data_IF_527143088089
#
_entry.id   IF_527143088089
#
_cell.length_a   1.000
_cell.length_b   1.000
_cell.length_c   1.000
_cell.angle_alpha   90.00
_cell.angle_beta   90.00
_cell.angle_gamma   90.00
#
_symmetry.space_group_name_H-M   'P 1'
#
loop_
_entity.id
_entity.type
_entity.pdbx_description
1 polymer ?
#
# COMPACT_ATOMS: atom_id res chain seq x y z
N UNK A 1 -16.47 51.41 64.81
CA UNK A 1 -16.95 50.69 63.61
C UNK A 1 -15.82 50.70 62.05
N UNK A 2 -15.06 50.08 61.91
CA UNK A 2 -14.34 49.65 60.90
C UNK A 2 -14.60 47.66 59.93
N UNK A 3 -15.39 48.37 59.30
CA UNK A 3 -16.07 46.98 57.93
C UNK A 3 -14.72 46.53 57.22
N UNK A 4 -14.29 45.64 57.23
CA UNK A 4 -12.97 45.00 56.42
C UNK A 4 -14.05 44.09 55.54
N UNK A 5 -13.26 44.47 53.94
CA UNK A 5 -13.99 44.35 53.07
C UNK A 5 -13.29 42.71 52.49
N UNK A 6 -13.57 41.61 52.48
CA UNK A 6 -12.73 40.74 51.94
C UNK A 6 -13.04 40.31 50.47
N UNK A 7 -11.51 40.31 49.86
CA UNK A 7 -11.72 40.44 48.74
C UNK A 7 -11.63 38.82 48.17
N UNK A 8 -13.00 38.33 47.40
CA UNK A 8 -12.70 36.64 47.01
C UNK A 8 -11.63 37.02 45.19
N UNK A 9 -10.60 36.34 45.21
CA UNK A 9 -10.08 36.00 44.37
C UNK A 9 -10.54 34.81 43.09
N UNK A 10 -11.25 34.91 42.12
CA UNK A 10 -11.76 34.12 41.11
C UNK A 10 -10.41 33.57 40.57
N UNK A 11 -9.94 32.19 40.74
CA UNK A 11 -9.46 31.81 40.15
C UNK A 11 -9.98 30.88 38.47
N UNK A 12 -9.30 31.35 37.36
CA UNK A 12 -9.93 30.86 36.37
C UNK A 12 -9.02 29.87 36.20
N UNK A 13 -9.59 28.45 36.15
CA UNK A 13 -9.34 27.21 35.96
C UNK A 13 -9.53 27.23 34.47
N UNK A 14 -8.30 27.41 33.47
CA UNK A 14 -8.56 26.85 31.87
C UNK A 14 -8.14 25.25 31.79
N UNK A 15 -9.05 24.58 31.14
CA UNK A 15 -9.08 23.87 30.87
C UNK A 15 -8.41 23.65 29.56
N UNK A 16 -7.57 23.21 29.54
CA UNK A 16 -6.95 22.85 27.90
C UNK A 16 -7.25 21.34 27.43
N UNK A 17 -7.96 21.08 26.78
CA UNK A 17 -8.92 20.28 26.09
C UNK A 17 -7.60 19.60 24.92
N UNK A 18 -7.23 18.48 25.36
CA UNK A 18 -6.24 17.65 24.13
C UNK A 18 -7.25 17.14 23.43
N UNK A 19 -6.82 17.68 22.32
CA UNK A 19 -8.07 17.09 21.06
C UNK A 19 -7.20 15.61 20.64
N UNK A 20 -7.67 14.77 20.95
CA UNK A 20 -7.10 13.42 20.35
C UNK A 20 -7.26 13.65 18.81
N UNK A 21 -6.31 13.90 17.95
CA UNK A 21 -6.44 13.98 16.43
C UNK A 21 -7.07 12.55 16.07
N UNK A 22 -7.60 11.95 15.38
CA UNK A 22 -7.92 10.69 14.74
C UNK A 22 -6.56 10.04 14.14
N UNK A 23 -5.90 8.93 14.38
CA UNK A 23 -5.00 8.31 13.73
C UNK A 23 -5.38 7.56 12.27
N UNK A 24 -5.31 8.52 11.43
CA UNK A 24 -5.61 8.44 9.76
C UNK A 24 -4.72 6.92 9.51
N UNK A 25 -5.11 5.50 9.21
CA UNK A 25 -4.83 4.43 8.85
C UNK A 25 -3.59 4.95 7.73
N UNK A 26 -2.58 4.96 8.22
CA UNK A 26 -1.64 4.37 7.10
C UNK A 26 -1.39 3.32 6.46
N UNK A 27 -1.72 3.35 5.00
CA UNK A 27 -1.04 2.17 4.28
C UNK A 27 0.55 2.24 4.08
N UNK A 28 1.11 0.99 4.93
CA UNK A 28 2.25 0.95 4.86
C UNK A 28 3.56 2.25 4.83
N UNK A 29 3.70 3.26 5.36
CA UNK A 29 4.73 4.01 5.42
C UNK A 29 4.23 4.69 4.65
N UNK A 30 3.10 5.00 3.37
CA UNK A 30 2.92 6.29 2.70
C UNK A 30 1.79 6.55 2.82
N UNK A 31 1.04 8.22 2.93
CA UNK A 31 0.08 8.77 3.53
C UNK A 31 -0.96 8.47 2.21
N UNK A 32 -1.99 7.36 2.48
CA UNK A 32 -3.01 7.57 1.21
C UNK A 32 -3.40 8.71 0.96
N UNK A 33 -3.24 9.94 1.49
CA UNK A 33 -3.52 11.28 0.39
C UNK A 33 -2.22 12.00 0.14
N UNK A 34 -1.08 11.20 -0.19
CA UNK A 34 0.04 11.66 -1.24
C UNK A 34 -0.61 11.66 -2.59
N UNK A 35 0.03 12.73 -4.00
CA UNK A 35 -0.53 12.31 -5.08
C UNK A 35 0.51 11.24 -5.61
N UNK A 36 -0.46 10.65 -6.37
CA UNK A 36 0.71 9.34 -7.38
C UNK A 36 0.97 10.02 -8.61
N UNK A 37 2.11 10.05 -8.62
CA UNK A 37 3.32 10.62 -9.87
C UNK A 37 3.29 9.29 -11.06
N UNK A 38 3.41 9.12 -11.75
CA UNK A 38 3.41 8.59 -13.43
C UNK A 38 4.29 8.51 -14.09
N UNK A 39 4.99 8.19 -14.47
CA UNK A 39 6.36 8.16 -15.81
C UNK A 39 6.37 7.33 -16.35
N UNK A 40 6.28 7.50 -17.43
CA UNK A 40 6.57 5.85 -18.71
C UNK A 40 6.69 6.63 -20.01
N UNK A 41 7.06 5.94 -20.97
CA UNK A 41 7.49 6.11 -22.29
C UNK A 41 6.32 6.40 -23.02
N UNK A 42 5.19 6.19 -22.76
CA UNK A 42 3.95 6.66 -23.52
C UNK A 42 2.77 6.66 -22.98
N UNK A 43 1.65 7.47 -22.96
CA UNK A 43 0.12 7.39 -21.96
C UNK A 43 -0.73 7.57 -22.65
N UNK A 44 -1.93 6.79 -22.64
CA UNK A 44 -2.99 7.08 -23.36
C UNK A 44 -4.52 7.07 -22.19
N UNK A 45 -5.43 7.93 -22.42
CA UNK A 45 -6.36 8.47 -21.88
C UNK A 45 -7.43 8.06 -22.73
N UNK A 46 -8.01 6.52 -22.45
CA UNK A 46 -9.72 6.19 -22.66
C UNK A 46 -10.43 7.02 -22.16
N UNK A 47 -11.23 8.03 -22.34
CA UNK A 47 -12.54 9.11 -21.06
C UNK A 47 -13.76 8.41 -21.68
N UNK A 48 -13.88 7.02 -22.20
CA UNK A 48 -15.17 6.34 -22.49
C UNK A 48 -14.88 4.89 -21.64
N UNK A 49 -13.88 4.38 -21.43
CA UNK A 49 -13.76 3.42 -20.47
C UNK A 49 -13.12 3.94 -19.04
N UNK A 50 -12.60 5.18 -18.59
CA UNK A 50 -12.39 5.86 -17.39
C UNK A 50 -11.26 5.05 -17.25
N UNK A 51 -10.11 5.40 -18.62
CA UNK A 51 -9.28 4.40 -18.22
C UNK A 51 -8.07 5.16 -18.46
N UNK A 52 -6.94 5.20 -18.07
CA UNK A 52 -5.38 5.49 -18.25
C UNK A 52 -4.33 4.55 -18.74
N UNK A 53 -3.62 4.54 -19.45
CA UNK A 53 -2.65 3.53 -19.78
C UNK A 53 -1.35 4.01 -20.08
N UNK A 54 -0.22 3.73 -18.83
CA UNK A 54 1.04 3.88 -19.13
C UNK A 54 2.09 3.24 -19.96
N UNK A 55 2.44 3.51 -20.45
CA UNK A 55 3.51 1.73 -21.39
C UNK A 55 4.64 2.45 -21.78
N UNK A 56 5.67 1.34 -21.16
CA UNK A 56 7.12 1.52 -21.53
C UNK A 56 7.62 2.34 -19.93
N UNK A 57 7.87 1.37 -19.35
CA UNK A 57 9.34 0.93 -18.46
C UNK A 57 8.28 2.33 -16.89
N UNK A 58 6.98 1.66 -17.27
CA UNK A 58 6.14 2.51 -16.45
C UNK A 58 6.61 2.23 -14.98
N UNK A 59 6.65 4.03 -13.82
CA UNK A 59 6.55 3.55 -12.84
C UNK A 59 5.37 4.72 -12.00
N UNK A 60 5.30 4.29 -11.27
CA UNK A 60 4.08 4.71 -10.42
C UNK A 60 4.98 5.30 -8.88
N UNK A 61 4.90 6.30 -8.14
CA UNK A 61 5.54 7.03 -7.29
C UNK A 61 4.88 7.33 -5.95
N UNK A 62 4.13 6.94 -4.85
CA UNK A 62 3.22 7.72 -4.07
C UNK A 62 4.13 7.90 -2.57
N UNK A 63 4.45 8.94 -2.42
CA UNK A 63 5.63 9.01 -0.99
C UNK A 63 6.85 8.64 -1.38
N UNK A 64 7.09 7.56 -0.47
CA UNK A 64 7.92 6.48 -0.73
C UNK A 64 7.79 4.94 -1.13
N UNK A 65 7.06 4.61 -1.61
CA UNK A 65 6.04 3.57 -2.65
C UNK A 65 6.78 3.68 -3.59
N UNK A 66 7.39 2.50 -4.21
CA UNK A 66 7.48 2.71 -5.93
C UNK A 66 7.04 1.42 -6.34
N UNK A 67 6.05 1.79 -7.53
CA UNK A 67 5.68 0.40 -8.29
C UNK A 67 6.21 0.67 -9.89
N UNK A 68 6.61 -0.41 -10.05
CA UNK A 68 7.25 -0.36 -11.64
C UNK A 68 6.69 -1.33 -12.31
N UNK A 69 6.27 -1.69 -14.08
CA UNK A 69 6.47 -2.57 -14.43
C UNK A 69 6.34 -2.19 -15.92
N UNK A 70 6.26 -3.04 -16.75
CA UNK A 70 6.50 -2.43 -18.42
C UNK A 70 5.10 -1.46 -18.95
N UNK A 71 3.40 -1.94 -17.95
CA UNK A 71 2.21 -0.81 -18.23
C UNK A 71 1.55 -1.29 -16.77
N UNK A 72 1.34 0.00 -16.74
CA UNK A 72 0.29 0.04 -15.39
C UNK A 72 -1.16 0.48 -16.44
N UNK A 73 -1.89 0.47 -15.91
CA UNK A 73 -3.30 0.48 -16.22
C UNK A 73 -3.93 1.03 -14.93
N UNK A 74 -4.66 2.47 -14.79
CA UNK A 74 -5.69 2.81 -14.13
C UNK A 74 -7.16 3.06 -14.39
N UNK A 75 -7.64 2.15 -13.94
CA UNK A 75 -9.04 2.56 -13.64
C UNK A 75 -9.87 3.47 -12.66
N UNK A 76 -10.64 4.05 -13.53
CA UNK A 76 -11.17 5.09 -12.72
C UNK A 76 -12.97 4.51 -12.66
N UNK A 77 -13.34 5.11 -11.58
CA UNK A 77 -14.93 4.81 -11.55
C UNK A 77 -15.68 5.71 -12.57
N UNK A 78 -16.91 5.10 -12.80
CA UNK A 78 -17.98 6.23 -13.87
C UNK A 78 -18.78 6.60 -12.99
N UNK A 79 -18.84 7.79 -13.45
CA UNK A 79 -20.09 8.52 -12.63
C UNK A 79 -20.51 9.79 -13.56
N UNK A 80 -21.80 9.46 -14.28
CA UNK A 80 -22.58 9.32 -14.91
C UNK A 80 -21.71 9.52 -16.50
N UNK A 81 -21.35 11.05 -17.10
CA UNK A 81 -20.78 11.53 -18.04
C UNK A 81 -19.36 11.60 -17.68
N UNK A 82 -18.74 11.39 -16.34
CA UNK A 82 -17.21 11.57 -15.76
C UNK A 82 -16.79 10.11 -15.14
N UNK A 83 -15.29 10.72 -15.38
CA UNK A 83 -14.21 9.82 -14.45
C UNK A 83 -14.41 9.95 -12.92
N UNK A 84 -14.51 9.39 -12.06
CA UNK A 84 -14.46 9.92 -10.65
C UNK A 84 -12.78 8.94 -10.11
N UNK A 85 -12.57 8.93 -8.98
CA UNK A 85 -11.74 8.42 -7.95
C UNK A 85 -11.44 7.00 -8.86
N UNK A 86 -9.70 6.81 -8.46
CA UNK A 86 -9.17 5.17 -8.91
C UNK A 86 -9.96 4.68 -8.28
N UNK A 87 -10.21 2.92 -8.96
CA UNK A 87 -10.49 2.25 -8.58
C UNK A 87 -10.05 0.78 -8.49
N UNK A 88 -9.26 0.69 -9.43
CA UNK A 88 -8.50 -0.42 -9.67
C UNK A 88 -7.05 0.04 -10.48
N UNK A 89 -6.16 -0.38 -9.81
CA UNK A 89 -5.04 -0.16 -10.72
C UNK A 89 -4.09 -1.66 -11.14
N UNK A 90 -3.49 -2.25 -12.55
CA UNK A 90 -3.28 -3.04 -13.13
C UNK A 90 -1.40 -2.32 -13.22
N UNK A 91 -0.83 -3.72 -13.38
CA UNK A 91 1.07 -3.93 -13.31
C UNK A 91 0.74 -4.97 -14.08
N UNK A 92 1.47 -5.03 -15.43
CA UNK A 92 1.94 -5.82 -16.01
C UNK A 92 3.65 -6.05 -16.44
N UNK A 93 4.21 -7.16 -16.33
CA UNK A 93 5.17 -7.31 -16.56
C UNK A 93 6.34 -6.73 -16.32
N UNK A 94 6.96 -7.41 -15.76
CA UNK A 94 8.61 -7.26 -14.60
C UNK A 94 7.94 -6.18 -13.53
N UNK A 95 6.82 -6.65 -12.79
CA UNK A 95 6.84 -5.93 -11.77
C UNK A 95 7.48 -5.66 -10.37
N UNK A 96 7.70 -4.48 -9.71
CA UNK A 96 8.71 -4.63 -8.74
C UNK A 96 7.35 -3.64 -8.03
N UNK A 97 7.34 -3.79 -6.86
CA UNK A 97 6.56 -2.95 -5.42
C UNK A 97 7.98 -2.94 -4.33
N UNK A 98 7.73 -1.91 -4.30
CA UNK A 98 9.21 -1.20 -3.49
C UNK A 98 8.45 -0.42 -2.37
N UNK A 99 8.74 -0.63 -1.18
CA UNK A 99 8.65 0.43 -0.15
C UNK A 99 9.89 0.62 0.85
N UNK A 100 9.95 1.47 1.78
CA UNK A 100 11.21 1.44 3.17
C UNK A 100 11.76 0.16 3.35
N UNK A 101 11.25 -0.73 3.38
CA UNK A 101 11.27 -1.86 4.25
C UNK A 101 11.57 -3.20 3.57
N UNK A 102 10.61 -3.36 2.41
CA UNK A 102 10.33 -4.29 1.71
C UNK A 102 10.20 -4.12 -0.09
N UNK A 103 10.90 -5.10 -0.63
CA UNK A 103 10.86 -4.98 -2.41
C UNK A 103 9.97 -6.50 -2.69
N UNK A 104 8.92 -6.57 -2.81
CA UNK A 104 8.09 -7.71 -3.62
C UNK A 104 8.19 -7.66 -5.61
N UNK A 105 8.61 -8.93 -6.18
CA UNK A 105 8.50 -8.94 -7.59
C UNK A 105 7.56 -9.80 -7.87
N UNK A 106 6.80 -9.66 -9.47
CA UNK A 106 5.98 -10.56 -9.85
C UNK A 106 5.98 -10.43 -11.09
N UNK A 107 5.19 -11.18 -12.04
CA UNK A 107 4.99 -10.55 -13.22
C UNK A 107 3.67 -9.81 -13.44
N UNK A 108 2.85 -9.62 -12.72
CA UNK A 108 1.19 -9.25 -12.62
C UNK A 108 0.97 -8.56 -11.38
N UNK A 109 0.14 -7.16 -11.16
CA UNK A 109 0.07 -7.07 -9.81
C UNK A 109 -1.29 -5.93 -9.88
N UNK A 110 -2.04 -6.46 -9.40
CA UNK A 110 -3.52 -5.68 -9.03
C UNK A 110 -3.67 -5.26 -7.84
N UNK A 111 -3.93 -4.06 -7.80
CA UNK A 111 -4.76 -3.10 -6.82
C UNK A 111 -6.12 -3.17 -7.08
N UNK A 112 -6.91 -3.58 -5.70
CA UNK A 112 -8.21 -3.32 -6.03
C UNK A 112 -8.55 -2.46 -4.33
N UNK A 113 -8.94 -1.67 -5.02
CA UNK A 113 -9.85 -0.31 -3.60
C UNK A 113 -10.99 -0.90 -3.26
N UNK A 114 -11.47 -1.06 -4.19
CA UNK A 114 -12.86 -2.11 -3.51
C UNK A 114 -12.61 -3.18 -2.89
N UNK A 115 -11.77 -4.04 -2.79
CA UNK A 115 -11.78 -5.74 -2.15
C UNK A 115 -10.72 -5.26 -1.33
N UNK A 116 -9.77 -4.34 -1.13
CA UNK A 116 -9.17 -3.77 -0.16
C UNK A 116 -7.58 -4.79 -0.40
N UNK A 117 -7.15 -4.89 -1.43
CA UNK A 117 -6.29 -5.96 -1.77
C UNK A 117 -5.24 -5.23 -2.76
N UNK A 118 -3.85 -6.09 -2.78
CA UNK A 118 -2.84 -6.08 -3.31
C UNK A 118 -2.65 -7.15 -3.81
N UNK A 119 -2.46 -7.97 -5.10
CA UNK A 119 -2.66 -9.50 -5.52
C UNK A 119 -1.37 -9.03 -6.44
N UNK A 120 -0.07 -10.20 -5.94
CA UNK A 120 0.83 -9.96 -7.28
C UNK A 120 1.31 -11.40 -7.50
N UNK A 121 1.21 -12.12 -8.72
CA UNK A 121 1.46 -13.15 -9.65
C UNK A 121 2.11 -13.41 -10.41
N UNK A 122 3.13 -14.71 -10.64
CA UNK A 122 3.64 -15.06 -11.65
C UNK A 122 4.80 -15.19 -10.83
N UNK A 123 5.98 -16.12 -10.51
CA UNK A 123 7.21 -15.91 -9.84
C UNK A 123 7.41 -14.77 -8.18
N UNK A 124 6.58 -15.27 -8.00
CA UNK A 124 6.07 -14.15 -6.78
C UNK A 124 7.23 -14.29 -5.98
N UNK A 125 8.34 -13.52 -5.63
CA UNK A 125 9.40 -12.87 -4.47
C UNK A 125 9.36 -12.00 -3.74
N UNK A 126 8.90 -12.43 -2.09
CA UNK A 126 9.55 -10.61 -1.83
C UNK A 126 10.64 -10.90 -0.69
N UNK A 127 11.14 -9.42 -0.52
CA UNK A 127 12.48 -9.44 0.04
C UNK A 127 12.22 -8.41 1.27
N UNK A 128 12.62 -8.83 2.69
CA UNK A 128 12.27 -7.31 3.71
C UNK A 128 13.82 -8.13 4.48
N UNK A 129 14.63 -7.31 4.63
CA UNK A 129 15.65 -7.20 4.80
C UNK A 129 16.41 -8.39 4.19
N UNK A 130 17.22 -9.55 5.46
CA UNK A 130 17.73 -10.21 4.78
C UNK A 130 16.53 -11.75 4.95
N UNK A 131 15.77 -11.49 5.16
CA UNK A 131 14.42 -12.24 4.82
C UNK A 131 13.43 -12.50 3.81
N UNK A 132 13.52 -13.45 2.83
CA UNK A 132 13.17 -14.09 1.49
C UNK A 132 11.59 -14.92 1.54
N UNK A 133 10.71 -15.02 0.80
CA UNK A 133 9.35 -16.01 0.63
C UNK A 133 9.63 -15.56 -0.95
N UNK A 134 8.96 -16.85 -1.14
CA UNK A 134 8.84 -16.65 -2.91
C UNK A 134 7.56 -18.12 -2.91
N UNK A 135 7.00 -17.63 -3.94
CA UNK A 135 5.64 -18.64 -4.29
C UNK A 135 4.65 -18.16 -5.51
N UNK A 136 3.81 -18.35 -6.21
CA UNK A 136 3.36 -18.41 -7.53
C UNK A 136 2.28 -16.95 -7.46
N UNK A 137 1.72 -16.64 -5.93
CA UNK A 137 0.90 -15.53 -5.84
C UNK A 137 0.71 -15.36 -4.39
N UNK A 138 0.66 -13.71 -4.42
CA UNK A 138 1.05 -13.37 -2.78
C UNK A 138 -0.20 -12.33 -3.22
N UNK A 139 -1.09 -12.16 -1.80
CA UNK A 139 -2.26 -11.23 -1.79
C UNK A 139 -1.95 -10.76 -0.60
N UNK A 140 -2.19 -9.17 -0.41
CA UNK A 140 -1.94 -8.17 0.77
C UNK A 140 -3.55 -8.03 0.78
N UNK A 141 -3.97 -8.00 1.81
CA UNK A 141 -5.20 -7.27 2.35
C UNK A 141 -4.59 -5.81 2.68
N UNK A 142 -4.91 -4.87 2.40
CA UNK A 142 -4.60 -3.72 3.11
C UNK A 142 -4.37 -2.92 4.04
N UNK A 143 -5.68 -3.27 4.75
CA UNK A 143 -6.35 -2.67 6.01
C UNK A 143 -5.98 -2.80 6.89
N UNK A 144 -5.74 -4.81 7.04
CA UNK A 144 -4.91 -5.52 8.04
C UNK A 144 -3.89 -6.02 7.89
N UNK A 145 -2.97 -5.37 6.84
CA UNK A 145 -1.78 -5.63 6.58
C UNK A 145 -1.44 -6.90 6.76
N UNK A 146 -2.68 -8.23 6.86
CA UNK A 146 -2.27 -9.47 6.26
C UNK A 146 -1.61 -9.67 4.73
N UNK A 147 -0.89 -10.48 5.09
CA UNK A 147 -0.20 -11.03 3.44
C UNK A 147 -0.20 -12.89 3.42
N UNK A 148 -0.84 -13.08 2.46
CA UNK A 148 -0.63 -14.61 2.39
C UNK A 148 -0.30 -14.88 0.46
N UNK A 149 1.06 -15.97 1.40
CA UNK A 149 1.57 -16.40 -0.24
C UNK A 149 1.75 -17.63 -0.42
N UNK A 150 1.22 -18.07 -1.78
CA UNK A 150 1.13 -19.20 -2.16
C UNK A 150 1.28 -20.03 -3.30
N UNK A 151 1.62 -21.10 -3.66
CA UNK A 151 1.97 -21.95 -4.62
C UNK A 151 1.21 -22.75 -5.22
N UNK A 152 0.91 -23.01 -6.70
CA UNK A 152 0.07 -24.09 -7.54
C UNK A 152 1.04 -25.91 -7.06
N UNK A 153 1.82 -25.78 -6.72
CA UNK A 153 2.48 -27.19 -6.16
C UNK A 153 1.83 -27.37 -4.77
N UNK A 154 1.89 -28.04 -4.88
CA UNK A 154 0.72 -29.19 -3.74
C UNK A 154 1.56 -30.02 -3.07
N UNK A 155 1.66 -30.45 -1.85
CA UNK A 155 2.07 -32.06 -1.32
C UNK A 155 4.23 -32.47 -1.30
N UNK A 156 4.19 -32.99 -0.31
CA UNK A 156 5.90 -33.25 -0.01
C UNK A 156 6.37 -33.54 -1.54
N UNK A 157 8.00 -33.11 -1.80
CA UNK A 157 8.46 -33.29 -2.76
C UNK A 157 8.17 -32.47 -3.91
N UNK A 158 6.85 -31.66 -4.44
CA UNK A 158 6.57 -31.08 -5.83
C UNK A 158 7.61 -30.09 -5.48
N UNK A 159 8.17 -29.62 -6.65
CA UNK A 159 9.04 -28.52 -7.09
C UNK A 159 7.77 -27.09 -6.61
N UNK A 160 8.78 -26.00 -6.60
CA UNK A 160 7.90 -24.75 -6.66
C UNK A 160 6.80 -24.74 -5.78
N UNK A 161 6.72 -25.11 -4.43
CA UNK A 161 6.04 -24.75 -3.05
C UNK A 161 6.78 -23.30 -2.53
N UNK A 162 5.63 -23.06 -2.06
CA UNK A 162 6.01 -21.99 -1.05
C UNK A 162 7.38 -22.07 -0.35
N UNK A 163 8.08 -20.81 -0.29
CA UNK A 163 9.53 -21.10 0.34
C UNK A 163 9.80 -20.00 0.92
N UNK A 164 9.96 -19.90 2.32
CA UNK A 164 10.63 -19.05 3.18
C UNK A 164 12.19 -19.38 3.45
N UNK A 165 13.34 -18.37 3.58
CA UNK A 165 13.87 -18.49 4.70
C UNK A 165 14.31 -16.87 5.43
N UNK A 166 14.23 -17.82 7.06
CA UNK A 166 14.08 -16.59 7.71
C UNK A 166 15.85 -16.49 8.36
N UNK A 167 16.22 -15.19 9.07
CA UNK A 167 17.52 -15.52 9.61
C UNK A 167 17.01 -15.08 11.06
N UNK A 168 17.33 -16.06 12.14
CA UNK A 168 16.82 -15.43 13.45
C UNK A 168 17.72 -14.64 14.12
N UNK A 169 17.22 -13.51 14.65
CA UNK A 169 18.00 -12.31 15.52
C UNK A 169 18.09 -11.21 14.46
N UNK A 170 17.37 -11.10 13.05
CA UNK A 170 17.01 -10.11 11.82
C UNK A 170 15.66 -9.38 12.55
N UNK A 171 15.88 -8.96 13.99
CA UNK A 171 14.88 -8.15 14.14
C UNK A 171 13.26 -8.04 13.64
N UNK A 172 12.73 -9.06 13.66
CA UNK A 172 10.72 -8.98 13.07
C UNK A 172 11.07 -10.28 12.27
N UNK A 173 9.93 -11.13 12.52
CA UNK A 173 9.22 -11.94 11.35
C UNK A 173 9.00 -10.80 10.47
N UNK A 174 8.47 -11.89 8.96
CA UNK A 174 8.09 -10.93 8.12
C UNK A 174 6.96 -10.29 8.32
N UNK A 175 6.74 -9.34 8.80
CA UNK A 175 5.77 -8.65 8.70
C UNK A 175 5.81 -7.76 7.25
N UNK A 176 4.70 -8.62 6.49
CA UNK A 176 4.01 -8.29 5.47
C UNK A 176 3.23 -6.87 5.95
N UNK A 177 3.81 -5.54 5.60
CA UNK A 177 3.28 -4.39 5.88
C UNK A 177 3.27 -3.48 6.65
N UNK A 178 4.90 -3.04 6.91
CA UNK A 178 4.89 -1.47 7.36
C UNK A 178 5.10 -0.59 6.68
#
# INVERSE_FOLDING_TARGET
MRRWAAAAISVLTVLVSLGTAPAGAQIGGSSSNAPIDITADSAEVINSQCLAIWSGAAEALQGQTRLRANRIKVFSQRRGASCGPTQRLEAEGQVFYVTPTQTARGDNAVYDQGADTIVITGNVIIVQGRNVARGDRLTIRVSTRQATMESNARGRGAGNRVRGVFYPGSGGGMTLGQ
#
